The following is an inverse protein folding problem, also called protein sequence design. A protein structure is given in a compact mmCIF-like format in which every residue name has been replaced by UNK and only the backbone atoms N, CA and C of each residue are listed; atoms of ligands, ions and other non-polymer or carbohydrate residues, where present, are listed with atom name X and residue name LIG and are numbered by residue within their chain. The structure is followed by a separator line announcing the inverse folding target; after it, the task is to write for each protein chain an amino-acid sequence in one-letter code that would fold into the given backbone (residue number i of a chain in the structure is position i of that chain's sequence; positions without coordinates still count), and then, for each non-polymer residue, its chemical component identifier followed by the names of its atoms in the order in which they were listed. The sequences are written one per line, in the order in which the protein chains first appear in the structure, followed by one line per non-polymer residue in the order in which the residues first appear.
data_IF_387435907798
#
_entry.id   IF_387435907798
#
_cell.length_a   1.000
_cell.length_b   1.000
_cell.length_c   1.000
_cell.angle_alpha   90.00
_cell.angle_beta   90.00
_cell.angle_gamma   90.00
#
_symmetry.space_group_name_H-M   'P 1'
#
loop_
_entity.id
_entity.type
_entity.pdbx_description
1 polymer ?
#
# COMPACT_ATOMS: atom_id res chain seq x y z
N UNK A 1 -14.44 -2.63 -9.98
CA UNK A 1 -14.58 -3.80 -8.95
C UNK A 1 -15.79 -3.92 -7.76
N UNK A 2 -16.80 -4.95 -7.89
CA UNK A 2 -17.76 -4.18 -6.84
C UNK A 2 -17.28 -4.05 -5.63
N UNK A 3 -17.74 -2.73 -4.01
CA UNK A 3 -16.84 -2.93 -3.19
C UNK A 3 -17.85 -3.75 -2.34
N UNK A 4 -18.45 -5.09 -3.18
CA UNK A 4 -18.55 -5.67 -1.70
C UNK A 4 -19.05 -5.75 -0.41
N UNK A 5 -19.71 -4.51 -0.29
CA UNK A 5 -20.64 -3.75 0.86
C UNK A 5 -19.71 -3.64 1.79
N UNK A 6 -18.62 -3.15 1.55
CA UNK A 6 -17.16 -2.53 2.34
C UNK A 6 -17.95 -1.55 3.31
N UNK A 7 -17.18 -0.95 4.53
CA UNK A 7 -18.15 -0.38 5.06
C UNK A 7 -17.16 0.86 4.40
N UNK A 8 -16.22 0.71 4.48
CA UNK A 8 -14.97 1.67 3.97
C UNK A 8 -15.35 2.94 2.98
N UNK A 9 -15.15 4.14 3.19
CA UNK A 9 -15.26 5.15 2.20
C UNK A 9 -14.00 5.33 1.23
N UNK A 10 -13.10 4.01 1.58
CA UNK A 10 -11.89 4.29 0.15
C UNK A 10 -12.53 4.64 -1.32
N UNK A 11 -11.61 5.77 -2.01
CA UNK A 11 -11.89 5.87 -2.83
C UNK A 11 -10.75 5.22 -3.93
N UNK A 12 -10.92 4.87 -5.18
CA UNK A 12 -9.97 4.50 -6.02
C UNK A 12 -10.36 4.82 -7.08
N UNK A 13 -10.01 6.11 -6.94
CA UNK A 13 -10.63 6.82 -8.74
C UNK A 13 -10.61 8.45 -8.22
N UNK A 14 -10.58 9.52 -9.11
CA UNK A 14 -10.24 11.00 -9.36
C UNK A 14 -11.23 11.36 -8.55
N UNK A 15 -12.15 10.56 -7.37
CA UNK A 15 -13.07 11.77 -7.04
C UNK A 15 -12.00 10.98 -5.14
N UNK A 16 -10.77 10.49 -5.16
CA UNK A 16 -9.69 10.94 -3.80
C UNK A 16 -9.59 12.19 -3.70
N UNK A 17 -9.56 12.03 -2.73
CA UNK A 17 -8.68 13.66 -2.11
C UNK A 17 -7.97 13.52 -0.76
N UNK A 18 -6.81 13.42 -1.42
CA UNK A 18 -5.72 12.91 -0.34
C UNK A 18 -5.79 13.96 1.06
N UNK A 19 -5.16 13.75 2.16
CA UNK A 19 -5.06 14.34 3.29
C UNK A 19 -4.06 15.14 3.40
N UNK A 20 -4.33 16.26 3.69
CA UNK A 20 -3.76 17.80 3.65
C UNK A 20 -1.76 16.94 3.92
N UNK A 21 -1.26 17.94 2.17
CA UNK A 21 0.10 17.47 2.85
C UNK A 21 0.59 16.24 2.52
N UNK A 22 -0.31 15.32 2.50
CA UNK A 22 0.19 13.79 2.34
C UNK A 22 1.65 13.40 0.86
N UNK A 23 0.49 14.08 -0.34
CA UNK A 23 1.20 13.94 -1.43
C UNK A 23 2.31 14.75 -1.42
N UNK A 24 2.05 16.21 -0.93
CA UNK A 24 3.46 16.89 -1.06
C UNK A 24 4.83 16.62 -0.48
N UNK A 25 4.50 15.77 0.74
CA UNK A 25 5.23 16.05 1.49
C UNK A 25 6.21 14.29 0.98
N UNK A 26 5.78 13.58 0.18
CA UNK A 26 6.15 12.59 -0.65
C UNK A 26 7.19 12.91 -1.34
N UNK A 27 6.58 13.99 -2.68
CA UNK A 27 7.65 14.47 -3.32
C UNK A 27 8.99 14.30 -3.33
N UNK A 28 9.25 14.49 -2.12
CA UNK A 28 10.89 14.18 -1.78
C UNK A 28 11.26 12.68 -1.94
N UNK A 29 10.52 11.93 -1.86
CA UNK A 29 10.64 10.81 -1.83
C UNK A 29 10.82 10.14 -3.38
N UNK A 30 10.01 10.75 -4.39
CA UNK A 30 10.05 10.15 -5.64
C UNK A 30 11.75 9.54 -6.21
N UNK A 31 12.71 9.90 -5.98
CA UNK A 31 13.84 10.13 -6.70
C UNK A 31 14.41 9.11 -5.33
N UNK A 32 14.00 8.64 -4.47
CA UNK A 32 14.84 7.86 -3.33
C UNK A 32 15.19 6.52 -3.56
N UNK A 33 16.42 6.27 -3.45
CA UNK A 33 17.32 4.75 -4.04
C UNK A 33 16.25 3.46 -3.30
N UNK A 34 15.63 3.85 -2.63
CA UNK A 34 14.57 2.51 -1.96
C UNK A 34 13.19 2.62 -2.55
N UNK A 35 12.70 1.74 -2.78
CA UNK A 35 11.03 1.46 -3.38
C UNK A 35 10.16 2.33 -1.94
N UNK A 36 9.48 3.11 -2.00
CA UNK A 36 8.48 3.71 -0.97
C UNK A 36 7.31 3.59 -1.74
N UNK A 37 6.06 3.16 -0.40
CA UNK A 37 4.82 3.74 -1.18
C UNK A 37 3.89 3.84 0.02
N UNK A 38 3.09 4.41 -0.10
CA UNK A 38 1.83 4.74 1.10
C UNK A 38 0.81 4.58 0.35
N UNK A 39 -0.08 3.51 0.91
CA UNK A 39 -1.02 2.37 0.90
C UNK A 39 -2.54 2.75 1.85
N UNK A 40 -3.58 2.86 1.13
CA UNK A 40 -4.84 3.08 2.64
C UNK A 40 -5.32 1.80 2.20
N UNK A 41 -5.22 1.70 3.87
CA UNK A 41 -6.58 0.18 3.56
C UNK A 41 -7.93 0.37 3.74
N UNK A 42 -8.25 -0.85 2.86
CA UNK A 42 -9.76 -0.98 2.89
C UNK A 42 -10.04 -1.53 4.18
N UNK A 43 -11.19 -1.57 4.86
CA UNK A 43 -11.57 -2.44 5.82
C UNK A 43 -13.42 -2.89 5.83
N UNK A 44 -13.38 -3.92 6.02
CA UNK A 44 -14.90 -4.55 6.20
C UNK A 44 -15.47 -4.14 7.50
N UNK A 45 -16.89 -4.46 8.05
CA UNK A 45 -17.52 -3.68 9.03
C UNK A 45 -16.91 -4.35 9.91
N UNK A 46 -15.95 -5.18 10.24
CA UNK A 46 -15.78 -6.10 11.36
C UNK A 46 -14.19 -5.05 11.86
N UNK A 47 -13.53 -4.72 10.82
CA UNK A 47 -12.34 -4.02 11.06
C UNK A 47 -11.14 -4.19 10.70
N UNK A 48 -11.71 -5.43 10.11
CA UNK A 48 -10.64 -6.56 9.16
C UNK A 48 -10.07 -5.70 7.66
N UNK A 49 -8.71 -5.86 7.60
CA UNK A 49 -8.32 -5.48 6.10
C UNK A 49 -8.70 -6.30 5.09
N UNK A 50 -9.44 -5.84 4.23
CA UNK A 50 -9.55 -6.84 2.73
C UNK A 50 -9.02 -6.60 1.82
N UNK A 51 -8.13 -5.30 1.52
CA UNK A 51 -7.32 -4.74 0.55
C UNK A 51 -7.11 -3.49 0.90
N UNK A 52 -6.14 -3.00 0.29
CA UNK A 52 -5.22 -1.88 0.14
C UNK A 52 -5.29 -1.07 -1.42
N UNK A 53 -5.29 0.65 -1.05
CA UNK A 53 -4.83 0.82 -2.52
C UNK A 53 -3.63 1.90 -2.37
N UNK A 54 -2.84 1.74 -3.27
CA UNK A 54 -1.89 2.61 -3.98
C UNK A 54 -2.15 4.14 -4.24
N UNK A 55 -1.80 4.95 -3.01
CA UNK A 55 -1.69 6.22 -2.70
C UNK A 55 -0.68 7.04 -3.50
N UNK A 56 0.76 6.51 -2.73
CA UNK A 56 1.73 6.86 -3.52
C UNK A 56 2.89 6.03 -3.69
N UNK A 57 3.48 5.57 -4.49
CA UNK A 57 4.90 4.87 -5.16
C UNK A 57 5.81 5.88 -5.55
N UNK A 58 7.29 5.89 -5.34
CA UNK A 58 8.27 6.23 -5.59
C UNK A 58 8.47 5.29 -7.25
N UNK A 59 9.74 6.05 -7.75
CA UNK A 59 10.27 5.26 -8.67
C UNK A 59 10.89 4.13 -8.56
N UNK A 60 11.57 4.20 -7.40
CA UNK A 60 12.17 2.80 -6.97
C UNK A 60 11.20 1.57 -6.93
N UNK A 61 9.71 1.82 -6.79
CA UNK A 61 8.88 1.06 -6.19
C UNK A 61 8.53 0.45 -7.72
N UNK A 62 8.41 1.25 -8.95
CA UNK A 62 7.90 0.58 -9.83
C UNK A 62 9.09 -0.30 -10.33
N UNK A 63 9.93 0.02 -9.95
CA UNK A 63 11.13 -1.06 -10.56
C UNK A 63 11.39 -2.34 -9.62
N UNK A 64 10.71 -2.33 -8.66
CA UNK A 64 11.10 -3.57 -7.64
C UNK A 64 9.59 -4.07 -7.91
N UNK A 65 8.30 -3.55 -8.31
CA UNK A 65 7.38 -4.12 -8.50
C UNK A 65 6.90 -4.88 -9.85
N UNK A 66 8.11 -4.20 -10.99
CA UNK A 66 7.69 -4.41 -12.55
C UNK A 66 6.15 -3.66 -13.18
N UNK A 67 6.01 -2.27 -12.38
CA UNK A 67 4.95 -2.56 -12.66
C UNK A 67 5.15 -0.49 -12.72
N UNK A 68 4.61 0.09 -13.91
CA UNK A 68 5.01 2.00 -13.87
C UNK A 68 4.09 2.02 -12.43
N UNK A 69 4.23 2.95 -12.41
CA UNK A 69 3.91 3.93 -11.35
C UNK A 69 2.34 4.14 -11.40
N UNK A 70 2.09 5.01 -12.78
CA UNK A 70 0.75 5.11 -12.94
C UNK A 70 -0.13 4.04 -13.26
N UNK A 71 0.40 2.94 -13.34
CA UNK A 71 -0.40 1.85 -13.19
C UNK A 71 -0.47 1.35 -11.79
N UNK A 72 -0.27 1.86 -10.77
CA UNK A 72 -0.73 1.57 -9.66
C UNK A 72 -1.04 2.19 -8.42
N UNK A 73 -1.31 3.95 -8.75
CA UNK A 73 -1.53 4.87 -8.17
C UNK A 73 -3.17 4.61 -8.51
N UNK A 74 -3.70 4.74 -6.90
CA UNK A 74 -5.13 4.94 -6.88
C UNK A 74 -6.00 3.76 -7.60
N UNK A 75 -5.14 2.66 -7.51
CA UNK A 75 -5.61 1.00 -7.76
C UNK A 75 -5.21 -0.12 -6.55
N UNK A 76 -6.56 -0.77 -6.27
CA UNK A 76 -6.13 -1.67 -5.12
C UNK A 76 -5.16 -2.66 -5.63
N UNK A 77 -5.00 -3.13 -4.53
CA UNK A 77 -3.49 -4.32 -4.54
C UNK A 77 -4.68 -5.35 -5.09
N UNK A 78 -5.51 -5.91 -5.22
CA UNK A 78 -6.25 -6.90 -5.49
C UNK A 78 -6.44 -6.59 -7.48
N UNK A 79 -6.90 -5.45 -8.08
CA UNK A 79 -6.58 -5.06 -8.87
C UNK A 79 -5.36 -5.12 -9.84
N UNK A 80 -4.30 -4.69 -8.97
CA UNK A 80 -2.84 -5.03 -9.38
C UNK A 80 -2.62 -6.34 -9.72
N UNK A 81 -2.64 -6.95 -8.43
CA UNK A 81 -2.38 -8.55 -8.35
C UNK A 81 -3.58 -9.17 -8.29
N UNK A 82 -4.13 -9.81 -9.15
CA UNK A 82 -5.35 -10.76 -9.13
C UNK A 82 -5.15 -12.12 -8.02
N UNK A 83 -4.16 -12.50 -7.90
CA UNK A 83 -3.46 -13.30 -7.13
C UNK A 83 -2.72 -13.20 -6.09
N UNK A 84 -3.05 -11.47 -5.59
CA UNK A 84 -2.28 -11.04 -4.24
C UNK A 84 -2.51 -12.16 -3.17
N UNK A 85 -1.52 -12.09 -2.35
CA UNK A 85 -1.13 -12.98 -0.82
C UNK A 85 -1.91 -12.30 0.04
N UNK A 86 -3.10 -12.86 0.65
CA UNK A 86 -3.79 -12.01 1.75
C UNK A 86 -2.73 -11.37 3.46
N UNK A 87 -1.72 -12.22 3.06
CA UNK A 87 -0.68 -12.32 4.27
C UNK A 87 -0.58 -10.66 4.35
N UNK A 88 -0.27 -9.84 3.03
CA UNK A 88 0.39 -8.63 3.67
C UNK A 88 -0.72 -7.95 4.13
N UNK A 89 -1.96 -8.05 3.94
CA UNK A 89 -3.06 -7.24 3.74
C UNK A 89 -2.97 -7.63 5.68
N UNK A 90 -3.01 -8.69 6.57
CA UNK A 90 -2.68 -8.91 8.22
C UNK A 90 -1.74 -7.74 8.30
N UNK A 91 -0.73 -7.54 8.20
CA UNK A 91 0.29 -6.67 8.90
C UNK A 91 0.11 -5.55 8.53
N UNK A 92 -0.17 -5.20 7.42
CA UNK A 92 -0.63 -3.57 6.84
C UNK A 92 -1.88 -3.01 7.73
N UNK A 93 -2.59 -3.77 7.64
CA UNK A 93 -4.10 -3.54 9.07
C UNK A 93 -4.13 -3.44 9.91
N UNK A 94 -2.83 -4.41 10.57
CA UNK A 94 -2.47 -3.59 11.67
C UNK A 94 -1.68 -2.50 12.07
N UNK A 95 -0.52 -2.36 10.74
CA UNK A 95 -0.14 -0.73 11.08
C UNK A 95 -0.79 -0.05 10.83
N UNK A 96 -1.87 -0.32 10.16
CA UNK A 96 -3.28 1.64 9.52
C UNK A 96 -3.65 1.89 10.68
N UNK A 97 -4.42 0.69 11.51
CA UNK A 97 -5.23 0.28 12.28
C UNK A 97 -4.55 1.29 13.68
N UNK A 98 -3.50 0.26 14.22
CA UNK A 98 -2.62 0.43 15.79
C UNK A 98 -1.61 0.95 15.84
N UNK A 99 -1.03 1.59 15.30
CA UNK A 99 0.25 2.20 14.96
C UNK A 99 1.16 2.49 14.94
N UNK A 100 1.48 0.41 15.04
CA UNK A 100 2.74 -0.34 15.09
C UNK A 100 3.39 -0.14 13.88
N UNK A 101 4.59 -0.03 14.30
CA UNK A 101 5.73 -0.13 13.47
C UNK A 101 6.08 -1.45 13.21
N UNK A 102 6.51 -1.78 12.12
CA UNK A 102 6.66 -3.51 11.80
C UNK A 102 7.76 -4.00 10.69
N UNK A 103 8.35 -4.77 10.60
CA UNK A 103 9.57 -5.15 9.82
C UNK A 103 9.15 -6.65 9.66
N UNK A 104 9.27 -6.71 8.65
CA UNK A 104 8.77 -8.20 7.48
C UNK A 104 9.59 -9.01 6.79
N UNK A 105 9.84 -9.99 6.95
CA UNK A 105 10.64 -10.48 6.18
C UNK A 105 10.34 -11.31 5.14
N UNK A 106 9.66 -11.68 3.91
CA UNK A 106 8.88 -12.82 3.21
C UNK A 106 9.27 -12.85 1.95
N UNK A 107 8.99 -14.04 1.12
CA UNK A 107 8.43 -13.84 -0.48
C UNK A 107 7.21 -13.41 -0.63
N UNK A 108 7.60 -12.79 -1.37
CA UNK A 108 6.63 -12.02 -2.72
C UNK A 108 6.07 -13.00 -3.94
N UNK A 109 5.01 -13.81 -3.65
CA UNK A 109 4.59 -14.63 -4.88
C UNK A 109 4.28 -13.66 -6.18
N UNK A 110 3.45 -12.26 -5.70
CA UNK A 110 3.20 -11.27 -6.66
C UNK A 110 4.55 -10.89 -7.89
N UNK A 111 5.54 -10.93 -7.28
CA UNK A 111 6.69 -10.68 -7.77
C UNK A 111 7.75 -11.48 -8.03
N UNK A 112 7.40 -12.09 -7.24
CA UNK A 112 8.63 -13.59 -7.65
C UNK A 112 10.18 -12.86 -6.73
N UNK A 113 10.16 -12.14 -5.41
CA UNK A 113 10.90 -11.75 -4.68
C UNK A 113 10.67 -12.01 -3.57
N UNK A 114 12.43 -12.39 -2.71
CA UNK A 114 11.95 -12.49 -1.42
C UNK A 114 12.41 -10.57 -0.90
N UNK A 115 11.63 -9.97 0.03
CA UNK A 115 11.62 -8.71 0.43
C UNK A 115 11.78 -8.62 1.92
N UNK A 116 12.69 -7.84 2.45
CA UNK A 116 12.06 -6.84 3.62
C UNK A 116 11.93 -5.69 3.81
N UNK A 117 10.35 -5.65 4.56
CA UNK A 117 9.50 -4.32 4.22
C UNK A 117 9.38 -3.51 5.69
N UNK A 118 9.68 -2.40 6.05
CA UNK A 118 9.60 -1.90 7.22
C UNK A 118 8.32 -1.04 6.82
N UNK A 119 7.61 -1.06 7.80
CA UNK A 119 6.04 -0.47 8.15
C UNK A 119 5.76 0.97 8.90
N UNK A 120 5.31 1.61 8.77
CA UNK A 120 4.81 2.53 9.75
C UNK A 120 3.41 3.33 9.67
N UNK A 121 2.90 3.36 10.41
CA UNK A 121 1.43 4.30 10.23
C UNK A 121 2.20 6.16 10.16
N UNK A 122 1.80 6.48 8.67
CA UNK A 122 1.90 8.16 8.20
C UNK A 122 0.75 8.59 8.80
N UNK A 123 -0.96 8.12 8.72
CA UNK A 123 -1.90 8.60 9.29
C UNK A 123 -2.24 7.39 9.53
N UNK A 124 -3.48 7.48 10.53
CA UNK A 124 -4.54 6.70 10.83
C UNK A 124 -5.36 6.28 9.16
N UNK A 125 -5.69 4.59 9.39
CA UNK A 125 -5.74 4.09 7.78
C UNK A 125 -4.58 3.83 7.05
N UNK A 126 -3.96 4.27 7.40
CA UNK A 126 -2.72 4.07 6.09
C UNK A 126 -1.30 3.53 6.46
N UNK A 127 -0.82 2.87 5.73
CA UNK A 127 0.68 2.28 5.79
C UNK A 127 1.74 3.01 4.72
N UNK A 128 2.70 3.07 5.20
CA UNK A 128 3.99 4.07 4.54
C UNK A 128 4.85 2.12 4.71
N UNK A 129 5.70 1.72 3.20
CA UNK A 129 6.24 0.69 3.58
C UNK A 129 7.42 1.16 2.52
N UNK A 130 8.67 0.77 3.29
CA UNK A 130 10.00 0.47 2.07
C UNK A 130 10.27 -1.00 2.31
N UNK A 131 10.76 -1.19 0.77
CA UNK A 131 10.85 -2.93 0.47
C UNK A 131 12.12 -2.50 -0.08
N UNK A 132 12.70 -3.89 0.50
CA UNK A 132 14.08 -3.74 0.31
C UNK A 132 14.13 -5.31 -0.18
N UNK A 133 14.62 -5.20 -1.59
CA UNK A 133 14.60 -6.91 -2.29
C UNK A 133 15.69 -7.75 -1.33
N UNK A 134 15.97 -8.65 -1.98
CA UNK A 134 17.01 -9.55 -1.40
C UNK A 134 17.67 -10.31 -2.19
#
# INVERSE_FOLDING_TARGET
RKKLGLASTVLSSDDYIPPLGLLEKCTLLDKMPLAFCVIELVFDEKGHGVDFVFRYCNEMMADVEGIPVSEMINRSFYEVFENGDKKWLVTYADVALNGNKRILTDYSPEIDKHLTIYCYQPIPGYCACILIPK
#
